data_IF_874290795419
#
_entry.id   IF_874290795419
#
_cell.length_a   1.000
_cell.length_b   1.000
_cell.length_c   1.000
_cell.angle_alpha   90.00
_cell.angle_beta   90.00
_cell.angle_gamma   90.00
#
_symmetry.space_group_name_H-M   'P 1'
#
loop_
_entity.id
_entity.type
_entity.pdbx_description
1 polymer ?
#
# COMPACT_ATOMS: atom_id res chain seq x y z
N UNK A 1 -11.49 -21.08 -10.34
CA UNK A 1 -10.55 -21.65 -9.91
C UNK A 1 -9.28 -20.54 -9.92
N UNK A 2 -9.77 -19.50 -10.09
CA UNK A 2 -8.42 -18.38 -10.18
C UNK A 2 -7.65 -17.52 -9.17
N UNK A 3 -8.06 -17.50 -8.08
CA UNK A 3 -7.83 -16.67 -6.60
C UNK A 3 -7.09 -17.72 -6.06
N UNK A 4 -7.06 -18.79 -6.25
CA UNK A 4 -5.61 -19.61 -5.16
C UNK A 4 -4.49 -19.70 -5.85
N UNK A 5 -4.23 -19.48 -7.39
CA UNK A 5 -3.19 -19.56 -8.07
C UNK A 5 -2.38 -17.85 -8.11
N UNK A 6 -3.26 -17.34 -8.22
CA UNK A 6 -2.73 -15.78 -7.73
C UNK A 6 -2.38 -15.63 -6.29
N UNK A 7 -2.56 -15.83 -5.13
CA UNK A 7 -2.54 -16.12 -3.70
C UNK A 7 -1.00 -16.71 -3.67
N UNK A 8 -0.88 -17.89 -4.28
CA UNK A 8 0.03 -19.01 -4.54
C UNK A 8 1.39 -18.66 -4.93
N UNK A 9 1.36 -17.52 -6.01
CA UNK A 9 2.40 -16.96 -6.90
C UNK A 9 2.82 -15.59 -6.25
N UNK A 10 1.40 -14.61 -5.18
CA UNK A 10 1.62 -13.73 -4.92
C UNK A 10 3.12 -13.62 -3.97
N UNK A 11 3.24 -14.53 -2.82
CA UNK A 11 4.60 -14.92 -1.74
C UNK A 11 5.62 -14.63 -2.66
N UNK A 12 5.75 -15.49 -3.23
CA UNK A 12 6.92 -15.86 -3.99
C UNK A 12 7.61 -14.45 -4.71
N UNK A 13 6.26 -13.73 -5.51
CA UNK A 13 7.06 -12.28 -6.01
C UNK A 13 7.11 -11.06 -4.88
N UNK A 14 6.80 -11.54 -4.41
CA UNK A 14 6.70 -10.44 -2.90
C UNK A 14 8.30 -10.73 -2.54
N UNK A 15 8.23 -11.78 -1.88
CA UNK A 15 9.69 -11.82 -1.50
C UNK A 15 10.66 -12.03 -2.63
N UNK A 16 10.80 -12.13 -3.36
CA UNK A 16 11.82 -11.88 -4.65
C UNK A 16 11.73 -10.16 -4.59
N UNK A 17 10.83 -9.24 -4.68
CA UNK A 17 11.01 -8.07 -4.64
C UNK A 17 11.22 -7.16 -3.42
N UNK A 18 10.87 -7.80 -2.63
CA UNK A 18 11.71 -7.55 -0.99
C UNK A 18 13.03 -7.58 -0.96
N UNK A 19 13.39 -9.08 -1.76
CA UNK A 19 15.04 -9.05 -1.48
C UNK A 19 15.40 -8.37 -2.66
N UNK A 20 14.78 -8.19 -3.38
CA UNK A 20 15.65 -7.32 -4.45
C UNK A 20 15.55 -5.79 -4.32
N UNK A 21 14.74 -5.03 -3.37
CA UNK A 21 14.83 -3.88 -2.86
C UNK A 21 16.06 -3.87 -2.10
N UNK A 22 16.22 -4.78 -0.89
CA UNK A 22 17.40 -4.67 0.13
C UNK A 22 18.42 -5.12 -0.47
N UNK A 23 18.80 -5.57 -2.06
CA UNK A 23 20.20 -6.31 -2.99
C UNK A 23 20.31 -5.36 -3.86
N UNK A 24 19.17 -4.09 -4.06
CA UNK A 24 19.81 -2.98 -5.19
C UNK A 24 19.59 -1.71 -4.80
N UNK A 25 19.55 -0.48 -5.30
CA UNK A 25 19.53 0.96 -5.16
C UNK A 25 18.11 1.03 -5.61
N UNK A 26 16.65 0.32 -4.99
CA UNK A 26 15.50 0.36 -5.64
C UNK A 26 14.97 1.32 -4.21
N UNK A 27 14.32 2.26 -5.18
CA UNK A 27 12.90 2.65 -3.74
C UNK A 27 12.03 2.14 -3.74
N UNK A 28 11.68 1.85 -2.49
CA UNK A 28 10.66 1.03 -1.81
C UNK A 28 9.27 2.27 -1.65
N UNK A 29 9.50 3.66 -2.07
CA UNK A 29 8.76 4.42 -2.51
C UNK A 29 8.94 5.49 -3.20
N UNK A 30 8.59 6.92 -3.42
CA UNK A 30 9.24 7.59 -3.96
C UNK A 30 8.35 8.98 -3.83
N UNK A 31 8.81 10.18 -3.96
CA UNK A 31 7.89 11.23 -3.47
C UNK A 31 7.67 12.07 -4.81
N UNK A 32 6.27 11.80 -5.32
CA UNK A 32 5.61 12.32 -6.73
C UNK A 32 5.88 13.77 -6.48
N UNK A 33 5.09 14.13 -5.27
CA UNK A 33 4.77 15.99 -5.24
C UNK A 33 4.72 16.43 -4.14
N UNK A 34 4.27 17.46 -3.66
CA UNK A 34 4.51 17.98 -2.19
C UNK A 34 3.77 17.02 -0.96
N UNK A 35 2.35 16.38 -1.70
CA UNK A 35 1.23 15.83 -0.59
C UNK A 35 1.51 14.21 -1.02
N UNK A 36 1.81 14.02 -2.22
CA UNK A 36 1.67 12.70 -2.79
C UNK A 36 3.17 11.52 -2.23
N UNK A 37 3.13 10.42 -1.77
CA UNK A 37 4.24 9.52 -1.78
C UNK A 37 3.59 8.34 -2.49
N UNK A 38 3.96 8.07 -3.55
CA UNK A 38 3.82 6.59 -4.26
C UNK A 38 4.56 4.96 -3.90
N UNK A 39 4.30 4.38 -3.67
CA UNK A 39 5.24 3.18 -2.66
C UNK A 39 4.88 1.88 -3.17
N UNK A 40 5.56 1.03 -3.31
CA UNK A 40 4.85 -0.62 -2.80
C UNK A 40 4.06 -0.82 -1.15
N UNK A 41 3.94 -1.87 -0.88
CA UNK A 41 2.94 -2.40 0.09
C UNK A 41 3.51 -1.42 1.36
N UNK A 42 2.57 -0.41 2.76
CA UNK A 42 3.24 0.04 3.27
C UNK A 42 3.77 -0.74 4.90
N UNK A 43 4.89 -1.38 4.69
CA UNK A 43 5.08 -2.21 5.77
C UNK A 43 5.22 -1.70 7.21
N UNK A 44 4.70 -2.27 8.20
CA UNK A 44 4.87 -1.67 9.51
C UNK A 44 6.35 -1.10 10.35
N UNK A 45 7.17 -1.72 9.93
CA UNK A 45 8.06 -0.62 9.60
C UNK A 45 8.41 0.18 8.73
N UNK A 46 7.93 0.97 8.20
CA UNK A 46 8.21 2.12 7.47
C UNK A 46 7.32 2.79 7.68
N UNK A 47 5.74 2.57 8.47
CA UNK A 47 5.22 3.56 8.91
C UNK A 47 5.63 4.24 10.18
N UNK A 48 6.71 4.33 10.26
CA UNK A 48 7.39 5.88 11.34
C UNK A 48 7.67 6.30 10.84
N UNK A 49 8.61 6.38 9.39
CA UNK A 49 8.94 6.81 8.93
C UNK A 49 8.41 7.89 8.02
N UNK A 50 7.40 7.21 7.55
CA UNK A 50 5.88 8.12 6.38
C UNK A 50 5.50 8.95 7.16
N UNK A 51 4.96 8.74 9.02
CA UNK A 51 4.26 9.20 9.74
C UNK A 51 5.25 10.92 10.07
N UNK A 52 6.45 10.01 10.65
CA UNK A 52 7.62 11.56 10.91
C UNK A 52 8.44 12.35 10.07
N UNK A 53 8.85 11.37 9.42
CA UNK A 53 9.61 12.01 8.41
C UNK A 53 8.94 12.79 6.63
N UNK A 54 8.04 11.96 6.69
CA UNK A 54 7.00 12.37 5.30
C UNK A 54 5.66 12.67 5.17
N UNK A 55 5.63 13.17 6.62
CA UNK A 55 4.34 13.96 6.97
C UNK A 55 2.94 13.05 6.38
N UNK A 56 2.92 11.82 6.73
CA UNK A 56 1.62 10.86 5.81
C UNK A 56 0.37 11.36 7.04
N UNK A 57 -0.41 11.77 6.27
CA UNK A 57 -1.48 11.46 7.56
C UNK A 57 -2.92 10.87 6.67
N UNK A 58 -2.87 10.78 5.41
CA UNK A 58 -3.71 9.70 5.06
C UNK A 58 -2.91 8.82 3.57
N UNK A 59 -3.60 7.49 4.06
CA UNK A 59 -3.50 6.28 2.97
C UNK A 59 -4.02 5.89 2.52
N UNK A 60 -4.01 5.37 1.22
CA UNK A 60 -5.06 4.69 0.20
C UNK A 60 -4.55 3.35 -0.29
N UNK A 61 -5.38 2.60 0.14
CA UNK A 61 -4.71 0.92 0.08
C UNK A 61 -5.22 0.61 -1.24
N UNK A 62 -5.22 0.05 -2.25
CA UNK A 62 -5.48 -0.28 -3.32
C UNK A 62 -5.27 -1.74 -3.38
N UNK A 63 -4.94 -2.86 -2.54
CA UNK A 63 -4.58 -3.84 -2.04
C UNK A 63 -5.50 -5.19 -1.73
N UNK A 64 -5.34 -6.27 -1.95
CA UNK A 64 -6.64 -6.86 -1.20
C UNK A 64 -6.46 -7.60 0.14
N UNK A 65 -7.07 -8.06 0.88
CA UNK A 65 -7.06 -7.40 2.26
C UNK A 65 -6.44 -8.83 2.47
N UNK A 66 -6.41 -10.00 1.92
CA UNK A 66 -5.25 -10.86 2.44
C UNK A 66 -3.83 -10.86 2.26
N UNK A 67 -3.55 -9.61 1.14
CA UNK A 67 -1.87 -9.30 0.94
C UNK A 67 -1.63 -8.40 2.72
N UNK A 68 -2.35 -7.50 2.92
CA UNK A 68 -2.16 -6.36 4.10
C UNK A 68 -1.99 -7.16 5.24
N UNK A 69 -2.61 -8.64 5.33
CA UNK A 69 -3.02 -8.78 6.87
C UNK A 69 -1.92 -9.03 8.10
N UNK A 70 -0.84 -9.35 7.20
CA UNK A 70 0.38 -9.98 7.88
C UNK A 70 1.51 -8.84 8.18
N UNK A 71 1.62 -7.94 7.14
CA UNK A 71 2.72 -7.13 6.52
C UNK A 71 2.65 -6.04 6.93
N UNK A 72 0.86 -5.24 6.65
CA UNK A 72 0.86 -4.11 6.64
C UNK A 72 0.19 -3.32 8.06
N UNK A 73 -0.37 -2.18 8.17
CA UNK A 73 -0.75 -1.95 9.89
C UNK A 73 -2.42 -2.31 8.90
N UNK A 74 -2.93 -2.26 10.11
CA UNK A 74 -4.23 -2.32 9.88
C UNK A 74 -5.22 -1.28 9.95
N UNK A 75 -6.39 -0.50 9.89
CA UNK A 75 -6.89 0.38 9.87
C UNK A 75 -6.98 1.08 11.41
N UNK A 76 -6.54 0.02 12.16
CA UNK A 76 -6.77 0.37 13.85
C UNK A 76 -5.08 1.11 14.24
N UNK A 77 -4.34 -0.34 13.54
CA UNK A 77 -3.00 0.56 13.35
C UNK A 77 -2.81 1.83 12.63
N UNK A 78 -3.35 2.42 11.96
CA UNK A 78 -3.05 3.45 11.30
C UNK A 78 -3.53 4.67 11.52
N UNK A 79 -4.61 4.17 12.61
CA UNK A 79 -5.00 5.63 12.81
C UNK A 79 -4.85 5.90 14.19
N UNK A 80 -4.28 4.68 15.01
CA UNK A 80 -3.43 4.88 15.92
C UNK A 80 -1.96 5.78 15.93
N UNK A 81 -1.59 5.47 14.85
CA UNK A 81 -0.70 6.61 14.30
C UNK A 81 -1.04 7.87 13.29
N UNK A 82 -2.21 8.11 13.48
CA UNK A 82 -2.99 9.33 13.60
C UNK A 82 -2.64 9.81 11.86
N UNK A 83 -3.10 8.27 11.16
CA UNK A 83 -3.12 8.54 9.67
C UNK A 83 -4.45 7.93 9.38
N UNK A 84 -5.34 8.44 8.63
CA UNK A 84 -6.50 7.86 7.84
C UNK A 84 -6.56 7.23 6.92
N UNK A 85 -6.71 5.78 7.06
CA UNK A 85 -6.80 4.78 5.54
C UNK A 85 -8.00 4.83 4.72
N UNK A 86 -8.04 4.82 3.81
CA UNK A 86 -8.96 5.01 2.74
C UNK A 86 -8.43 4.02 1.84
N UNK A 87 -9.55 2.20 1.86
CA UNK A 87 -9.10 1.55 1.51
C UNK A 87 -10.25 1.21 0.03
N UNK A 88 -9.59 1.00 -1.03
CA UNK A 88 -9.94 1.13 -2.64
C UNK A 88 -9.91 -0.27 -2.97
N UNK A 89 -10.71 -1.51 -2.59
CA UNK A 89 -10.24 -2.78 -2.64
C UNK A 89 -10.63 -3.23 -4.27
N UNK A 90 -9.70 -3.16 -4.98
CA UNK A 90 -9.40 -3.22 -6.38
C UNK A 90 -8.64 -4.99 -6.52
N UNK A 91 -8.86 -5.81 -7.68
CA UNK A 91 -8.19 -6.98 -8.11
C UNK A 91 -7.01 -6.88 -8.79
N UNK A 92 -6.20 -7.51 -7.84
CA UNK A 92 -4.85 -7.54 -8.38
C UNK A 92 -4.69 -7.58 -9.62
N UNK A 93 -3.86 -7.02 -10.64
CA UNK A 93 -3.47 -7.49 -11.91
C UNK A 93 -4.67 -7.13 -12.86
N UNK A 94 -5.94 -7.00 -12.50
CA UNK A 94 -6.67 -6.65 -13.47
C UNK A 94 -7.85 -5.23 -12.78
N UNK A 95 -8.21 -4.89 -11.57
CA UNK A 95 -8.89 -3.94 -11.55
C UNK A 95 -8.24 -2.11 -11.51
N UNK A 96 -8.82 -2.09 -12.46
CA UNK A 96 -8.52 -0.30 -12.44
C UNK A 96 -9.70 0.46 -11.91
N UNK A 97 -9.39 1.54 -10.63
CA UNK A 97 -10.63 1.79 -10.00
C UNK A 97 -11.44 1.84 -11.09
N UNK A 98 -12.79 2.26 -10.75
CA UNK A 98 -13.72 3.01 -11.60
C UNK A 98 -13.52 4.44 -11.15
N UNK A 99 -13.69 5.14 -12.29
CA UNK A 99 -13.71 7.18 -12.03
C UNK A 99 -14.32 7.44 -10.47
N UNK A 100 -15.73 6.76 -10.02
CA UNK A 100 -16.07 7.37 -8.56
C UNK A 100 -14.99 6.87 -7.86
N UNK A 101 -14.34 5.78 -7.61
CA UNK A 101 -13.22 5.46 -6.64
C UNK A 101 -12.39 6.54 -6.55
N UNK A 102 -11.61 7.08 -7.62
CA UNK A 102 -10.62 7.86 -7.67
C UNK A 102 -11.32 9.47 -7.80
N UNK A 103 -12.35 9.98 -7.95
CA UNK A 103 -13.23 11.03 -7.50
C UNK A 103 -13.37 10.67 -5.77
N UNK A 104 -13.68 9.58 -5.02
CA UNK A 104 -13.45 9.80 -3.92
C UNK A 104 -12.32 10.24 -2.99
N UNK A 105 -11.32 9.34 -3.43
CA UNK A 105 -10.14 9.19 -2.61
C UNK A 105 -9.37 11.07 -2.90
N UNK A 106 -9.67 11.47 -4.25
CA UNK A 106 -9.16 12.86 -4.22
C UNK A 106 -10.69 14.05 -3.37
N UNK A 107 -11.88 13.52 -3.16
CA UNK A 107 -12.34 14.65 -2.40
C UNK A 107 -12.54 14.03 -1.01
N UNK A 108 -11.53 13.44 -0.56
CA UNK A 108 -11.24 13.00 1.18
C UNK A 108 -10.58 13.86 1.80
N UNK A 109 -10.77 14.62 2.79
CA UNK A 109 -9.73 15.72 3.42
C UNK A 109 -8.81 15.58 4.28
#
# INVERSE_FOLDING_TARGET
>A
MSGALARLLFYPTLAYNVAMEKATSRRWFDRVDETVVLGALPFRSITKQLVETENVRGVITMNEEYETKYFCNSAEEWQSAGVEQLRLSTVDLTGIPSLENCVRAWSSP
#
